data_IF_519672827856
#
_entry.id   IF_519672827856
#
_cell.length_a   1.000
_cell.length_b   1.000
_cell.length_c   1.000
_cell.angle_alpha   90.00
_cell.angle_beta   90.00
_cell.angle_gamma   90.00
#
_symmetry.space_group_name_H-M   'P 1'
#
loop_
_entity.id
_entity.type
_entity.pdbx_description
1 polymer ?
#
# COMPACT_ATOMS: atom_id res chain seq x y z
N UNK A 1 -14.52 -5.18 37.29
CA UNK A 1 -15.45 -5.60 35.96
C UNK A 1 -14.51 -6.00 35.15
N UNK A 2 -14.67 -7.19 34.70
CA UNK A 2 -13.56 -7.75 33.67
C UNK A 2 -14.53 -7.61 31.73
N UNK A 3 -13.79 -6.98 31.16
CA UNK A 3 -14.12 -6.56 30.07
C UNK A 3 -13.75 -7.75 28.84
N UNK A 4 -14.61 -8.35 28.25
CA UNK A 4 -14.48 -9.25 26.80
C UNK A 4 -14.39 -9.12 25.65
N UNK A 5 -12.91 -9.23 24.60
CA UNK A 5 -13.67 -9.26 23.26
C UNK A 5 -13.20 -10.64 22.46
N UNK A 6 -14.76 -11.33 21.86
CA UNK A 6 -14.22 -12.24 21.23
C UNK A 6 -14.07 -12.19 19.73
N UNK A 7 -13.63 -10.79 19.62
CA UNK A 7 -13.02 -10.97 18.16
C UNK A 7 -14.10 -11.05 16.92
N UNK A 8 -13.66 -10.79 15.46
CA UNK A 8 -14.36 -11.26 14.66
C UNK A 8 -15.44 -12.72 14.43
N UNK A 9 -16.66 -12.36 14.20
CA UNK A 9 -17.29 -14.18 14.39
C UNK A 9 -16.84 -14.42 12.24
N UNK A 10 -16.11 -13.73 12.04
CA UNK A 10 -15.80 -14.31 9.94
C UNK A 10 -14.44 -13.00 9.64
N UNK A 11 -13.86 -13.77 9.07
CA UNK A 11 -12.32 -12.86 8.70
C UNK A 11 -12.96 -12.19 7.15
N UNK A 12 -13.21 -10.71 7.11
CA UNK A 12 -13.80 -10.12 5.71
C UNK A 12 -12.38 -9.70 4.94
N UNK A 13 -11.31 -9.33 5.54
CA UNK A 13 -10.13 -9.16 4.23
C UNK A 13 -9.05 -9.97 4.51
N UNK A 14 -8.23 -9.94 3.68
CA UNK A 14 -6.71 -10.78 3.77
C UNK A 14 -6.05 -10.49 5.13
N UNK A 15 -6.07 -9.85 6.06
CA UNK A 15 -5.25 -9.50 7.18
C UNK A 15 -6.16 -10.36 7.95
N UNK A 16 -7.44 -10.37 8.07
CA UNK A 16 -8.11 -11.00 9.10
C UNK A 16 -8.59 -12.81 8.69
N UNK A 17 -8.32 -12.93 7.56
CA UNK A 17 -8.12 -14.41 6.88
C UNK A 17 -6.94 -14.79 7.56
N UNK A 18 -5.82 -14.26 7.06
CA UNK A 18 -4.50 -14.90 7.74
C UNK A 18 -4.28 -15.17 9.06
N UNK A 19 -5.20 -13.97 9.73
CA UNK A 19 -5.38 -14.53 11.57
C UNK A 19 -6.08 -15.53 11.67
N UNK A 20 -5.31 -16.61 11.97
CA UNK A 20 -5.34 -17.88 11.93
C UNK A 20 -6.15 -18.54 13.59
N UNK A 21 -6.54 -16.96 14.44
CA UNK A 21 -6.93 -17.66 15.95
C UNK A 21 -8.61 -17.79 15.72
N UNK A 22 -9.12 -18.77 16.34
CA UNK A 22 -10.27 -19.02 16.55
C UNK A 22 -11.31 -18.20 16.34
N UNK A 23 -12.64 -18.17 15.43
CA UNK A 23 -13.40 -17.60 15.20
C UNK A 23 -14.41 -17.89 16.15
N UNK A 24 -15.53 -16.99 16.76
CA UNK A 24 -16.46 -17.53 17.56
C UNK A 24 -17.38 -16.30 18.34
N UNK A 25 -18.06 -16.93 19.22
CA UNK A 25 -18.91 -16.19 20.04
C UNK A 25 -18.89 -16.37 21.46
N UNK A 26 -18.76 -15.41 22.40
CA UNK A 26 -18.69 -15.64 23.73
C UNK A 26 -20.05 -15.93 24.20
N UNK A 27 -20.41 -17.02 24.83
CA UNK A 27 -21.73 -17.04 25.44
C UNK A 27 -21.74 -16.66 26.84
N UNK A 28 -22.11 -15.69 27.37
CA UNK A 28 -22.12 -15.21 29.27
C UNK A 28 -23.18 -15.56 29.89
N UNK A 29 -23.52 -16.55 30.69
CA UNK A 29 -24.24 -16.54 31.79
C UNK A 29 -23.84 -15.48 33.13
N UNK A 30 -25.12 -14.86 33.39
CA UNK A 30 -24.90 -14.10 34.72
C UNK A 30 -25.79 -14.78 35.66
N UNK A 31 -25.20 -15.02 37.45
CA UNK A 31 -26.34 -15.77 38.25
C UNK A 31 -26.69 -14.15 38.71
N UNK A 32 -28.10 -14.57 39.44
CA UNK A 32 -28.14 -13.05 39.93
C UNK A 32 -27.40 -12.55 41.39
N UNK A 33 -26.18 -13.76 42.15
CA UNK A 33 -25.51 -13.50 42.96
C UNK A 33 -24.37 -12.05 42.20
N UNK A 34 -24.39 -11.79 40.91
CA UNK A 34 -23.26 -11.47 39.94
C UNK A 34 -22.25 -11.96 39.15
N UNK A 35 -22.28 -13.58 40.08
CA UNK A 35 -21.58 -14.74 39.20
C UNK A 35 -21.92 -14.49 37.82
N UNK A 36 -20.66 -14.17 36.64
CA UNK A 36 -20.27 -14.52 35.09
C UNK A 36 -19.74 -15.41 34.79
N UNK A 37 -20.22 -16.49 34.06
CA UNK A 37 -19.49 -17.60 33.81
C UNK A 37 -19.50 -17.44 32.27
N UNK A 38 -18.48 -17.91 31.41
CA UNK A 38 -17.96 -17.44 29.65
C UNK A 38 -17.82 -18.89 29.11
N UNK A 39 -18.58 -19.24 28.46
CA UNK A 39 -18.34 -20.10 27.31
C UNK A 39 -17.72 -19.26 25.90
N UNK A 40 -16.48 -19.72 25.15
CA UNK A 40 -16.51 -19.99 23.84
C UNK A 40 -16.64 -20.91 22.62
N UNK A 41 -17.40 -20.29 22.14
CA UNK A 41 -18.12 -21.24 21.05
C UNK A 41 -17.86 -21.22 19.66
N UNK A 42 -16.72 -21.63 18.98
CA UNK A 42 -16.23 -21.65 17.75
C UNK A 42 -16.72 -21.62 16.49
N UNK A 43 -16.74 -20.91 15.70
CA UNK A 43 -17.84 -21.05 14.27
C UNK A 43 -17.05 -21.38 13.08
N UNK A 44 -17.34 -22.43 12.54
CA UNK A 44 -16.44 -23.15 11.68
C UNK A 44 -16.45 -23.05 10.22
N UNK A 45 -15.95 -22.08 10.04
CA UNK A 45 -15.31 -21.36 8.51
C UNK A 45 -15.17 -22.20 7.47
N UNK A 46 -15.11 -21.95 6.21
CA UNK A 46 -14.83 -22.78 5.09
C UNK A 46 -12.73 -22.75 5.40
N UNK A 47 -12.00 -23.62 5.45
CA UNK A 47 -10.71 -23.37 5.56
C UNK A 47 -9.78 -22.35 4.67
N UNK A 48 -9.07 -21.79 5.78
CA UNK A 48 -8.24 -20.68 4.78
C UNK A 48 -6.80 -21.62 4.68
N UNK A 49 -6.24 -21.30 3.06
CA UNK A 49 -4.76 -21.48 3.00
C UNK A 49 -3.91 -20.46 2.60
N UNK A 50 -2.71 -20.37 2.39
CA UNK A 50 -1.92 -19.52 2.27
C UNK A 50 -0.58 -19.85 1.39
N UNK A 51 -0.88 -19.45 0.46
CA UNK A 51 0.32 -19.32 -0.87
C UNK A 51 1.12 -18.32 -0.76
N UNK A 52 2.37 -18.74 0.44
CA UNK A 52 3.69 -17.36 0.10
C UNK A 52 4.75 -17.40 -0.50
N UNK A 53 4.77 -16.45 -1.52
CA UNK A 53 6.27 -16.39 -2.83
C UNK A 53 6.84 -15.29 -1.66
N UNK A 54 8.06 -15.81 -1.87
CA UNK A 54 8.89 -15.01 -1.12
C UNK A 54 9.98 -14.58 -2.88
N UNK A 55 9.97 -13.34 -3.31
CA UNK A 55 10.66 -13.23 -4.36
C UNK A 55 11.93 -13.02 -4.53
N UNK A 56 12.25 -12.29 -3.12
CA UNK A 56 13.70 -11.93 -2.90
C UNK A 56 14.67 -12.22 -3.21
N UNK A 57 16.19 -12.04 -3.99
CA UNK A 57 16.90 -12.55 -4.86
C UNK A 57 16.89 -13.27 -6.40
N UNK A 58 15.11 -13.29 -6.52
CA UNK A 58 14.78 -14.50 -7.73
C UNK A 58 14.41 -13.51 -8.86
N UNK A 59 15.25 -14.50 -10.00
CA UNK A 59 14.67 -13.70 -11.25
C UNK A 59 13.05 -13.65 -11.30
N UNK A 60 12.31 -12.88 -11.94
CA UNK A 60 10.22 -12.98 -12.46
C UNK A 60 10.27 -14.43 -13.11
N UNK A 61 10.59 -15.19 -13.63
CA UNK A 61 11.15 -16.37 -14.31
C UNK A 61 10.81 -17.50 -13.43
N UNK A 62 12.03 -17.28 -12.66
CA UNK A 62 12.18 -18.30 -11.31
C UNK A 62 11.22 -17.67 -10.21
N UNK A 63 10.81 -17.19 -9.76
CA UNK A 63 9.74 -16.84 -9.34
C UNK A 63 8.06 -17.41 -9.57
N UNK A 64 7.97 -17.42 -10.82
CA UNK A 64 7.18 -17.60 -11.47
C UNK A 64 6.82 -19.39 -11.31
N UNK A 65 7.77 -19.63 -11.45
CA UNK A 65 8.23 -21.02 -11.40
C UNK A 65 7.69 -22.12 -10.51
N UNK A 66 8.17 -21.23 -9.46
CA UNK A 66 7.99 -22.00 -7.95
C UNK A 66 7.02 -21.46 -7.47
N UNK A 67 6.16 -20.28 -7.64
CA UNK A 67 4.74 -20.30 -7.52
C UNK A 67 3.49 -21.01 -8.36
N UNK A 68 4.62 -21.62 -9.59
CA UNK A 68 3.16 -23.01 -10.30
C UNK A 68 3.33 -24.20 -9.74
N UNK A 69 4.70 -24.59 -9.06
CA UNK A 69 4.63 -25.63 -8.09
C UNK A 69 3.80 -25.01 -7.15
N UNK A 70 4.13 -24.43 -6.27
CA UNK A 70 3.30 -24.18 -5.02
C UNK A 70 1.43 -24.58 -5.37
N UNK A 71 1.31 -24.12 -6.91
CA UNK A 71 -0.24 -23.88 -6.85
C UNK A 71 -0.50 -25.59 -7.35
N UNK A 72 0.37 -26.62 -7.67
CA UNK A 72 0.15 -27.82 -8.23
C UNK A 72 0.36 -29.09 -6.96
N UNK A 73 1.20 -28.17 -6.30
CA UNK A 73 1.36 -29.34 -4.97
C UNK A 73 0.65 -29.08 -4.08
N UNK A 74 -0.54 -28.43 -3.62
CA UNK A 74 -2.28 -28.57 -2.83
C UNK A 74 -3.17 -28.73 -3.80
N UNK A 75 -4.24 -29.17 -3.07
CA UNK A 75 -5.34 -29.49 -3.11
C UNK A 75 -6.27 -28.01 -2.99
N UNK A 76 -6.63 -27.61 -3.62
CA UNK A 76 -7.29 -26.24 -3.03
C UNK A 76 -9.26 -26.42 -3.02
N UNK A 77 -9.70 -27.37 -3.47
CA UNK A 77 -11.39 -27.93 -3.14
C UNK A 77 -11.83 -27.05 -1.49
N UNK A 78 -12.96 -26.36 -1.69
CA UNK A 78 -13.80 -25.97 -0.70
C UNK A 78 -13.03 -24.79 0.37
N UNK A 79 -11.45 -24.60 0.02
CA UNK A 79 -10.31 -23.49 0.27
C UNK A 79 -10.58 -21.75 0.21
N UNK A 80 -11.06 -21.27 1.12
CA UNK A 80 -10.15 -19.62 0.49
C UNK A 80 -9.15 -19.54 1.14
N UNK A 81 -8.21 -18.83 -0.86
CA UNK A 81 -7.06 -19.06 -0.62
C UNK A 81 -6.75 -17.50 -0.47
N UNK A 82 -5.10 -17.49 0.05
CA UNK A 82 -4.87 -16.23 0.34
C UNK A 82 -3.54 -16.59 -0.51
N UNK A 83 -3.35 -15.62 -1.81
CA UNK A 83 -2.10 -15.80 -2.36
C UNK A 83 -1.07 -14.49 -2.24
N UNK A 84 -0.04 -14.69 -1.42
CA UNK A 84 1.21 -13.17 -0.79
C UNK A 84 2.11 -13.83 -1.48
N UNK A 85 2.81 -12.76 -2.61
CA UNK A 85 3.87 -12.55 -3.10
C UNK A 85 4.47 -11.05 -2.33
N UNK A 86 5.67 -11.44 -2.28
CA UNK A 86 6.97 -10.63 -1.44
C UNK A 86 8.01 -10.67 -1.75
N UNK A 87 8.98 -9.35 -1.46
CA UNK A 87 10.40 -9.47 -1.77
C UNK A 87 10.69 -8.77 -2.83
N UNK A 88 12.11 -8.39 -3.44
CA UNK A 88 12.39 -7.43 -4.31
C UNK A 88 13.58 -8.72 -4.90
N UNK A 89 12.94 -8.86 -6.72
CA UNK A 89 13.39 -9.69 -7.70
C UNK A 89 14.88 -9.25 -7.93
N UNK A 90 15.94 -9.86 -7.92
CA UNK A 90 16.97 -9.95 -8.56
C UNK A 90 17.26 -9.62 -10.29
N UNK A 91 17.02 -10.53 -10.59
CA UNK A 91 16.24 -9.51 -12.48
C UNK A 91 14.39 -9.53 -13.03
N UNK A 92 14.21 -9.00 -13.75
CA UNK A 92 13.08 -9.06 -14.60
C UNK A 92 11.87 -7.90 -13.57
N UNK A 93 10.61 -8.07 -14.38
CA UNK A 93 9.79 -7.96 -13.18
C UNK A 93 8.80 -8.32 -12.79
N UNK A 94 8.04 -7.56 -12.07
CA UNK A 94 6.89 -8.37 -10.92
C UNK A 94 6.15 -9.13 -11.64
N UNK A 95 5.47 -7.92 -12.93
CA UNK A 95 4.39 -8.83 -14.01
C UNK A 95 4.57 -10.16 -14.39
N UNK A 96 5.95 -10.64 -14.31
CA UNK A 96 6.93 -11.91 -15.14
C UNK A 96 6.79 -13.45 -14.48
N UNK A 97 6.18 -12.85 -13.01
CA UNK A 97 6.16 -13.81 -11.72
C UNK A 97 3.93 -14.50 -12.27
N UNK A 98 3.40 -14.06 -12.82
CA UNK A 98 2.02 -14.41 -13.56
C UNK A 98 1.30 -15.04 -12.29
N UNK A 99 0.79 -14.27 -11.26
CA UNK A 99 0.24 -13.88 -10.56
C UNK A 99 -0.97 -14.27 -10.73
N UNK A 100 -1.92 -13.39 -11.78
CA UNK A 100 -3.05 -13.99 -12.27
C UNK A 100 -3.44 -15.01 -12.74
N UNK A 101 -2.67 -15.57 -13.71
CA UNK A 101 -2.57 -17.23 -13.91
C UNK A 101 -2.57 -18.22 -12.58
N UNK A 102 -1.42 -17.87 -11.65
CA UNK A 102 -1.65 -19.03 -10.56
C UNK A 102 -3.21 -18.40 -9.95
N UNK A 103 -3.50 -17.30 -9.91
CA UNK A 103 -5.04 -17.09 -9.13
C UNK A 103 -5.66 -18.19 -9.97
N UNK A 104 -5.67 -17.63 -11.05
CA UNK A 104 -7.06 -18.53 -11.52
C UNK A 104 -6.87 -19.79 -11.90
N UNK A 105 -5.42 -20.27 -12.36
CA UNK A 105 -5.49 -21.87 -11.83
C UNK A 105 -5.71 -22.66 -10.32
N UNK A 106 -5.62 -21.74 -9.21
CA UNK A 106 -5.97 -22.11 -7.85
C UNK A 106 -7.64 -22.18 -7.80
N UNK A 107 -8.42 -20.97 -8.87
CA UNK A 107 -9.62 -21.32 -9.34
C UNK A 107 -9.94 -22.50 -9.67
N UNK A 108 -9.69 -22.53 -10.62
CA UNK A 108 -10.11 -23.89 -11.56
C UNK A 108 -9.63 -25.21 -11.08
N UNK A 109 -9.31 -25.30 -10.21
CA UNK A 109 -9.22 -26.40 -8.84
C UNK A 109 -9.94 -26.31 -7.98
N UNK A 110 -10.98 -25.30 -7.53
CA UNK A 110 -12.18 -25.59 -7.05
C UNK A 110 -12.07 -24.64 -5.50
N UNK A 111 -11.47 -23.44 -5.63
CA UNK A 111 -11.36 -23.02 -4.53
C UNK A 111 -12.14 -21.78 -4.67
N UNK A 112 -12.86 -21.63 -3.41
CA UNK A 112 -14.10 -20.52 -3.01
C UNK A 112 -13.82 -19.36 -3.04
N UNK A 113 -12.71 -19.15 -2.77
CA UNK A 113 -11.71 -17.60 -3.57
C UNK A 113 -10.52 -17.68 -3.08
N UNK A 114 -10.09 -16.57 -4.00
CA UNK A 114 -8.95 -16.38 -3.92
C UNK A 114 -8.46 -15.02 -4.07
N UNK A 115 -7.56 -14.43 -2.81
CA UNK A 115 -7.41 -13.10 -2.28
C UNK A 115 -5.88 -13.13 -2.59
N UNK A 116 -5.14 -11.64 -3.42
CA UNK A 116 -4.08 -11.64 -3.70
C UNK A 116 -3.79 -10.59 -2.87
N UNK A 117 -2.62 -10.55 -2.40
CA UNK A 117 -1.91 -9.57 -1.86
C UNK A 117 -0.53 -9.64 -2.37
N UNK A 118 0.42 -8.15 -2.93
CA UNK A 118 1.48 -7.96 -3.95
C UNK A 118 2.53 -6.83 -2.61
N UNK A 119 2.07 -6.74 -1.46
CA UNK A 119 2.30 -5.97 -1.08
C UNK A 119 3.57 -5.91 -0.62
N UNK A 120 4.70 -5.40 -0.69
CA UNK A 120 6.07 -5.46 -0.59
C UNK A 120 6.66 -6.17 -1.89
N UNK A 121 6.26 -6.41 -2.84
CA UNK A 121 7.20 -7.55 -4.21
C UNK A 121 7.23 -5.92 -4.81
N UNK A 122 8.52 -6.09 -5.22
CA UNK A 122 9.05 -4.91 -5.98
C UNK A 122 10.03 -5.72 -6.86
N UNK A 123 10.41 -4.76 -8.14
CA UNK A 123 11.34 -4.71 -9.61
C UNK A 123 12.57 -5.59 -9.25
N UNK A 124 13.23 -5.68 -10.30
CA UNK A 124 14.75 -5.64 -10.17
C UNK A 124 15.20 -3.80 -9.82
N UNK A 125 14.99 -3.36 -10.82
CA UNK A 125 14.67 -1.46 -11.19
C UNK A 125 14.69 -1.03 -9.36
N UNK A 126 13.96 -1.64 -8.41
CA UNK A 126 12.83 -0.55 -7.87
C UNK A 126 14.35 -1.42 -6.67
N UNK A 127 15.59 -1.99 -7.12
CA UNK A 127 16.56 -2.08 -6.01
C UNK A 127 17.60 -0.79 -6.14
N UNK A 128 17.72 0.01 -7.34
CA UNK A 128 18.58 0.78 -8.08
C UNK A 128 17.49 2.39 -7.15
N UNK A 129 16.72 2.33 -6.86
CA UNK A 129 15.96 3.15 -6.57
C UNK A 129 16.26 2.69 -4.77
N UNK A 130 17.27 3.04 -4.03
CA UNK A 130 17.22 2.54 -1.99
C UNK A 130 16.74 3.39 -1.55
N UNK A 131 15.21 3.44 -1.87
CA UNK A 131 14.50 4.72 -1.07
C UNK A 131 13.03 4.75 -1.10
N UNK A 132 12.42 3.35 -0.88
CA UNK A 132 11.33 3.41 -0.58
C UNK A 132 11.15 2.29 -0.15
N UNK A 133 10.76 2.45 1.45
CA UNK A 133 11.01 2.04 2.50
C UNK A 133 10.94 0.02 2.89
N UNK A 134 11.67 -0.50 3.68
CA UNK A 134 11.26 -1.71 4.18
C UNK A 134 10.58 -1.08 5.20
N UNK A 135 9.27 -1.28 5.89
CA UNK A 135 8.35 -0.85 7.22
C UNK A 135 8.90 -0.98 8.15
N UNK A 136 9.91 -0.52 8.22
CA UNK A 136 10.82 -0.51 9.62
C UNK A 136 11.51 0.76 9.67
N UNK A 137 11.55 2.02 8.70
CA UNK A 137 11.64 2.93 8.76
C UNK A 137 11.42 4.10 8.13
N UNK A 138 10.08 4.89 8.47
CA UNK A 138 9.47 5.29 7.54
C UNK A 138 10.13 6.61 8.00
N UNK A 139 11.10 7.42 7.13
CA UNK A 139 11.27 8.58 6.67
C UNK A 139 10.37 9.77 6.75
N UNK A 140 10.43 10.52 6.98
CA UNK A 140 9.14 11.98 7.48
C UNK A 140 9.21 11.78 6.13
N UNK A 141 7.21 12.00 6.18
CA UNK A 141 6.64 12.25 4.58
C UNK A 141 7.25 13.57 4.10
N UNK A 142 7.41 14.50 4.81
CA UNK A 142 8.38 15.91 4.51
C UNK A 142 9.93 15.42 3.78
N UNK A 143 10.35 14.91 4.81
CA UNK A 143 11.71 14.50 3.69
C UNK A 143 11.77 14.03 2.84
N UNK A 144 11.04 12.95 2.65
CA UNK A 144 10.84 12.40 1.31
C UNK A 144 10.17 12.98 0.19
N UNK A 145 9.43 14.07 0.47
CA UNK A 145 8.88 15.18 -0.46
C UNK A 145 10.28 15.71 -1.04
N UNK A 146 10.77 16.41 0.01
CA UNK A 146 11.51 17.18 -0.32
C UNK A 146 12.80 16.54 -0.94
N UNK A 147 13.09 15.47 -0.66
CA UNK A 147 14.20 14.87 -1.72
C UNK A 147 13.65 14.60 -2.96
N UNK A 148 12.51 13.89 -3.42
CA UNK A 148 12.30 13.75 -4.68
C UNK A 148 12.08 14.97 -4.98
N UNK A 149 11.60 16.18 -5.09
CA UNK A 149 11.30 17.73 -5.41
C UNK A 149 12.55 18.06 -5.88
N UNK A 150 13.70 17.80 -5.06
CA UNK A 150 15.11 18.47 -5.10
C UNK A 150 15.49 17.88 -6.39
N UNK A 151 15.29 16.16 -6.48
CA UNK A 151 16.25 15.71 -7.68
C UNK A 151 15.49 15.79 -8.80
N UNK A 152 13.81 16.34 -8.67
CA UNK A 152 13.24 16.24 -10.23
C UNK A 152 13.74 17.97 -10.88
N UNK A 153 14.28 19.23 -9.91
CA UNK A 153 14.77 20.38 -10.11
C UNK A 153 15.55 20.30 -10.74
N UNK A 154 17.00 19.43 -10.05
CA UNK A 154 18.35 19.30 -10.65
C UNK A 154 18.56 18.60 -11.94
N UNK A 155 17.17 18.15 -12.37
CA UNK A 155 17.00 17.17 -13.70
C UNK A 155 16.68 17.99 -14.77
N UNK A 156 16.01 19.28 -14.12
CA UNK A 156 15.34 20.22 -15.20
C UNK A 156 15.72 20.79 -16.31
N UNK A 157 15.68 21.03 -17.45
CA UNK A 157 16.21 21.91 -18.08
C UNK A 157 15.59 22.72 -18.38
N UNK A 158 15.63 24.31 -18.13
CA UNK A 158 15.29 25.45 -18.67
C UNK A 158 15.49 26.70 -18.40
N UNK A 159 15.27 27.72 -19.67
CA UNK A 159 16.21 28.69 -19.75
C UNK A 159 15.46 30.02 -18.89
N UNK A 160 14.81 29.28 -17.96
CA UNK A 160 14.28 30.18 -16.94
C UNK A 160 15.20 30.22 -15.68
N UNK A 161 16.07 30.60 -15.18
CA UNK A 161 17.08 30.48 -13.88
C UNK A 161 16.37 30.14 -12.94
N UNK A 162 15.53 31.37 -12.49
CA UNK A 162 14.47 30.96 -11.04
C UNK A 162 13.42 29.82 -11.29
N UNK A 163 13.73 28.87 -11.45
CA UNK A 163 12.92 27.47 -11.80
C UNK A 163 14.10 26.49 -11.55
N UNK A 164 15.10 27.03 -11.23
CA UNK A 164 16.60 26.03 -10.79
C UNK A 164 16.96 26.30 -9.76
N UNK A 165 17.78 25.48 -9.14
CA UNK A 165 18.29 25.39 -8.08
C UNK A 165 17.78 25.76 -6.68
N UNK A 166 18.03 25.91 -6.09
CA UNK A 166 17.60 26.87 -4.61
C UNK A 166 16.18 27.74 -4.78
N UNK A 167 16.48 28.59 -5.77
CA UNK A 167 15.17 29.48 -5.94
C UNK A 167 13.85 28.79 -6.49
N UNK A 168 14.14 27.76 -6.99
CA UNK A 168 13.10 26.40 -7.79
C UNK A 168 12.58 25.62 -6.88
N UNK A 169 13.80 25.51 -5.57
CA UNK A 169 12.95 24.47 -4.76
C UNK A 169 12.48 25.32 -3.77
N UNK A 170 12.52 26.15 -3.48
CA UNK A 170 11.98 26.88 -2.62
C UNK A 170 10.01 27.66 -3.03
N UNK A 171 10.43 27.48 -4.62
CA UNK A 171 8.90 27.47 -5.21
C UNK A 171 8.44 26.75 -5.29
N UNK A 172 9.06 25.47 -5.65
CA UNK A 172 8.26 24.29 -6.00
C UNK A 172 7.59 23.84 -4.26
N UNK A 173 8.24 24.20 -3.34
CA UNK A 173 7.81 23.96 -1.68
C UNK A 173 6.97 24.85 -1.51
N UNK A 174 6.90 26.55 -1.59
CA UNK A 174 5.37 26.86 -1.75
C UNK A 174 4.48 26.74 -2.50
N UNK A 175 4.50 26.33 -4.07
CA UNK A 175 3.33 25.74 -4.54
C UNK A 175 2.70 24.65 -3.95
N UNK A 176 3.41 23.08 -3.33
CA UNK A 176 3.16 22.27 -2.84
C UNK A 176 2.67 22.45 -1.53
N UNK A 177 2.51 23.49 -0.63
CA UNK A 177 1.95 24.05 0.30
C UNK A 177 0.82 25.07 -0.33
N UNK A 178 0.83 25.30 -1.10
CA UNK A 178 -0.73 25.97 -1.56
C UNK A 178 -1.55 24.71 -2.24
N UNK A 179 -1.03 23.82 -3.11
CA UNK A 179 -1.91 22.66 -3.39
C UNK A 179 -2.22 21.42 -2.38
N UNK A 180 -1.95 21.62 -1.18
CA UNK A 180 -1.60 20.73 -0.14
C UNK A 180 -2.96 21.58 0.73
N UNK A 181 -3.27 22.55 0.60
CA UNK A 181 -4.76 23.46 1.41
C UNK A 181 -6.04 22.24 1.27
N UNK A 182 -6.46 22.06 2.48
CA UNK A 182 -7.71 21.57 2.70
C UNK A 182 -8.61 22.00 2.39
N UNK A 183 -9.68 21.74 1.60
CA UNK A 183 -11.21 21.97 1.58
C UNK A 183 -11.71 22.95 2.55
N UNK A 184 -11.91 21.46 3.96
CA UNK A 184 -12.58 22.10 4.80
C UNK A 184 -14.33 22.23 4.68
N UNK A 185 -14.77 23.24 5.00
CA UNK A 185 -16.07 23.58 4.95
C UNK A 185 -16.42 23.55 3.52
N UNK A 186 -15.44 25.07 2.79
CA UNK A 186 -15.51 25.39 1.27
C UNK A 186 -16.83 24.35 0.18
N UNK A 187 -16.98 25.14 -0.25
CA UNK A 187 -17.78 25.00 -1.89
C UNK A 187 -16.88 24.29 -2.41
N UNK A 188 -16.48 23.15 -3.43
CA UNK A 188 -15.74 23.02 -4.80
C UNK A 188 -15.48 23.67 -4.96
N UNK A 189 -16.30 24.61 -5.64
CA UNK A 189 -15.31 25.26 -6.97
C UNK A 189 -14.91 26.52 -6.37
N UNK A 190 -15.31 27.52 -5.49
CA UNK A 190 -14.73 28.16 -4.51
C UNK A 190 -13.11 27.57 -3.80
N UNK A 191 -13.23 26.98 -3.43
CA UNK A 191 -11.96 26.06 -2.40
C UNK A 191 -10.99 25.80 -4.24
N UNK A 192 -11.13 25.16 -5.58
CA UNK A 192 -10.63 25.39 -6.46
C UNK A 192 -10.37 26.66 -6.72
N UNK A 193 -10.92 27.65 -7.35
CA UNK A 193 -10.53 28.98 -7.37
C UNK A 193 -9.55 29.68 -6.44
N UNK A 194 -9.57 29.54 -5.32
CA UNK A 194 -8.88 29.65 -4.27
C UNK A 194 -7.59 29.54 -4.41
N UNK A 195 -7.19 28.13 -4.45
CA UNK A 195 -5.98 27.43 -4.56
C UNK A 195 -5.53 27.87 -5.91
N UNK A 196 -6.32 28.02 -6.77
CA UNK A 196 -5.87 28.01 -8.20
C UNK A 196 -5.29 29.42 -8.55
N UNK A 197 -5.67 30.55 -7.86
CA UNK A 197 -5.22 31.77 -7.86
C UNK A 197 -4.20 32.24 -6.72
N UNK A 198 -4.11 31.41 -6.24
CA UNK A 198 -3.07 31.22 -4.69
C UNK A 198 -1.42 31.21 -5.61
N UNK A 199 -2.57 29.51 -6.73
CA UNK A 199 -0.47 29.01 -7.10
C UNK A 199 -0.14 29.90 -8.40
N UNK A 200 -1.09 30.51 -8.90
CA UNK A 200 -0.68 31.49 -9.83
C UNK A 200 -0.17 32.45 -9.34
N UNK A 201 -0.34 32.67 -7.87
CA UNK A 201 0.05 34.23 -7.38
C UNK A 201 1.68 33.30 -7.04
N UNK A 202 1.81 32.31 -6.64
CA UNK A 202 3.18 31.37 -6.35
C UNK A 202 4.17 31.68 -7.56
N UNK A 203 3.51 31.41 -8.89
CA UNK A 203 4.18 31.29 -10.15
C UNK A 203 4.55 32.36 -10.83
N UNK A 204 3.89 33.44 -10.27
CA UNK A 204 4.24 35.32 -11.02
C UNK A 204 6.17 35.36 -11.06
N UNK A 205 5.83 35.46 -12.27
CA UNK A 205 7.40 35.53 -12.77
C UNK A 205 8.34 36.90 -12.11
N UNK A 206 7.21 37.89 -12.13
CA UNK A 206 7.45 39.33 -11.01
C UNK A 206 7.72 39.19 -9.95
N UNK A 207 7.53 38.18 -9.22
CA UNK A 207 8.35 38.15 -7.40
C UNK A 207 9.77 37.04 -7.72
N UNK A 208 10.01 36.53 -8.73
CA UNK A 208 11.40 35.86 -8.76
C UNK A 208 12.28 36.76 -9.52
N UNK A 209 12.09 37.45 -10.19
CA UNK A 209 13.28 38.01 -10.73
C UNK A 209 12.89 38.58 -12.26
N UNK A 210 12.37 39.47 -12.25
CA UNK A 210 11.48 40.03 -13.82
C UNK A 210 12.33 41.55 -14.11
N UNK A 211 13.58 41.42 -14.38
CA UNK A 211 14.79 42.42 -15.13
C UNK A 211 16.17 41.41 -15.32
N UNK A 212 16.20 41.02 -16.92
CA UNK A 212 16.44 41.87 -17.49
C UNK A 212 16.16 40.95 -18.85
N UNK A 213 15.08 41.12 -20.11
CA UNK A 213 16.20 42.32 -21.11
C UNK A 213 14.96 42.15 -22.11
N UNK A 214 15.01 43.18 -22.87
CA UNK A 214 14.76 43.77 -24.25
C UNK A 214 15.94 43.18 -25.16
#
# INVERSE_FOLDING_TARGET
GLAVYPGPTFGATFTDLADQRPKGLLIVEASEDGECRTEFVPIEAAPVALVDLDAGGRSGVAARDELMEMVEAEGWEAKVVLLRAHGTLAEGRPAEIGIPAARDAILDRGALAVYVSRAGLRGAEDRRSGDRGDGKGAEDPVAVSKRVLSRAIEGFETSQGWLTGEEGKALADDLLRVLKQERGTRKVDDHKETVLRNALAVLDPTRHGGGEGR
#
